data_IF_794501223612
#
_entry.id   IF_794501223612
#
_cell.length_a   1.000
_cell.length_b   1.000
_cell.length_c   1.000
_cell.angle_alpha   90.00
_cell.angle_beta   90.00
_cell.angle_gamma   90.00
#
_symmetry.space_group_name_H-M   'P 1'
#
loop_
_entity.id
_entity.type
_entity.pdbx_description
1 polymer ?
#
# COMPACT_ATOMS: atom_id res chain seq x y z
N UNK A 1 9.64 -20.15 -50.73
CA UNK A 1 9.62 -18.41 -50.07
C UNK A 1 8.63 -18.31 -48.65
N UNK A 2 7.04 -18.21 -49.23
CA UNK A 2 6.61 -18.21 -48.36
C UNK A 2 6.10 -19.20 -47.23
N UNK A 3 6.29 -20.41 -47.37
CA UNK A 3 6.25 -21.73 -46.59
C UNK A 3 7.69 -21.72 -45.37
N UNK A 4 8.85 -21.19 -46.05
CA UNK A 4 9.82 -20.94 -44.96
C UNK A 4 9.86 -19.96 -44.40
N UNK A 5 9.15 -18.82 -44.52
CA UNK A 5 9.00 -17.91 -43.67
C UNK A 5 7.66 -17.91 -42.57
N UNK A 6 6.80 -19.25 -43.36
CA UNK A 6 5.66 -19.21 -42.26
C UNK A 6 6.44 -19.93 -41.10
N UNK A 7 7.19 -21.08 -41.30
CA UNK A 7 7.34 -21.62 -40.63
C UNK A 7 8.68 -21.34 -39.72
N UNK A 8 9.49 -19.87 -40.05
CA UNK A 8 10.22 -19.50 -39.24
C UNK A 8 9.47 -18.19 -38.19
N UNK A 9 8.23 -17.74 -38.49
CA UNK A 9 7.66 -17.42 -37.75
C UNK A 9 6.65 -18.33 -36.59
N UNK A 10 6.29 -19.57 -36.95
CA UNK A 10 5.47 -20.31 -35.77
C UNK A 10 6.84 -20.53 -35.25
N UNK A 11 7.90 -20.68 -35.30
CA UNK A 11 9.03 -20.91 -34.32
C UNK A 11 9.34 -20.35 -33.42
N UNK A 12 9.54 -18.84 -34.23
CA UNK A 12 9.72 -17.43 -32.96
C UNK A 12 8.81 -17.47 -32.20
N UNK A 13 7.40 -17.64 -32.88
CA UNK A 13 6.39 -17.41 -31.95
C UNK A 13 6.42 -18.27 -30.66
N UNK A 14 7.00 -19.62 -31.03
CA UNK A 14 6.84 -20.60 -29.92
C UNK A 14 8.57 -20.67 -28.93
N UNK A 15 9.04 -20.28 -29.42
CA UNK A 15 10.51 -19.71 -28.79
C UNK A 15 10.01 -17.86 -28.05
N UNK A 16 9.61 -17.44 -28.31
CA UNK A 16 8.68 -16.39 -27.38
C UNK A 16 8.02 -16.79 -26.06
N UNK A 17 7.24 -17.34 -26.69
CA UNK A 17 5.86 -18.48 -26.00
C UNK A 17 6.52 -19.19 -24.89
N UNK A 18 8.01 -19.84 -24.58
CA UNK A 18 8.71 -20.01 -23.92
C UNK A 18 9.58 -19.46 -23.14
N UNK A 19 10.25 -18.69 -23.89
CA UNK A 19 10.86 -16.85 -22.96
C UNK A 19 10.09 -16.28 -22.26
N UNK A 20 8.90 -16.33 -22.39
CA UNK A 20 8.16 -15.56 -21.68
C UNK A 20 7.58 -16.40 -20.16
N UNK A 21 7.10 -18.13 -20.44
CA UNK A 21 6.90 -18.85 -19.22
C UNK A 21 7.98 -19.07 -18.70
N UNK A 22 9.23 -19.01 -19.04
CA UNK A 22 10.29 -19.03 -18.31
C UNK A 22 10.66 -17.55 -17.58
N UNK A 23 10.03 -16.83 -18.12
CA UNK A 23 10.41 -15.52 -17.40
C UNK A 23 9.24 -15.04 -16.00
N UNK A 24 8.22 -15.40 -16.48
CA UNK A 24 7.22 -15.60 -15.59
C UNK A 24 7.53 -16.20 -14.29
N UNK A 25 7.93 -17.50 -14.67
CA UNK A 25 8.52 -18.48 -13.39
C UNK A 25 9.58 -18.08 -12.69
N UNK A 26 10.72 -17.60 -13.41
CA UNK A 26 11.84 -17.28 -12.85
C UNK A 26 11.18 -15.82 -11.86
N UNK A 27 10.72 -15.22 -12.61
CA UNK A 27 9.83 -14.33 -11.83
C UNK A 27 9.31 -14.04 -10.30
N UNK A 28 8.24 -15.19 -10.64
CA UNK A 28 7.61 -15.92 -9.73
C UNK A 28 8.51 -15.86 -8.34
N UNK A 29 9.34 -16.96 -9.08
CA UNK A 29 9.73 -17.95 -8.34
C UNK A 29 11.11 -16.71 -7.14
N UNK A 30 11.34 -16.10 -7.81
CA UNK A 30 12.56 -14.49 -6.98
C UNK A 30 11.69 -14.10 -6.21
N UNK A 31 10.10 -13.41 -6.53
CA UNK A 31 9.17 -12.79 -5.89
C UNK A 31 8.71 -13.64 -4.60
N UNK A 32 8.70 -15.21 -4.34
CA UNK A 32 8.44 -15.89 -3.27
C UNK A 32 9.71 -16.42 -2.27
N UNK A 33 11.12 -15.89 -2.74
CA UNK A 33 12.26 -15.61 -2.16
C UNK A 33 12.65 -14.94 -1.10
N UNK A 34 12.62 -14.83 0.00
CA UNK A 34 13.12 -14.04 1.17
C UNK A 34 14.75 -13.87 1.18
N UNK A 35 14.88 -12.83 0.03
CA UNK A 35 16.54 -12.64 0.21
C UNK A 35 17.35 -12.83 1.48
N UNK A 36 18.51 -13.38 1.78
CA UNK A 36 19.28 -14.31 2.75
C UNK A 36 19.69 -13.51 3.69
N UNK A 37 19.82 -11.94 3.36
CA UNK A 37 20.28 -11.08 4.04
C UNK A 37 19.40 -10.37 5.36
N UNK A 38 17.99 -10.38 4.52
CA UNK A 38 16.61 -9.64 5.16
C UNK A 38 16.55 -11.06 6.30
N UNK A 39 16.43 -12.55 5.93
CA UNK A 39 16.12 -13.75 6.32
C UNK A 39 16.95 -13.79 7.50
N UNK A 40 18.27 -13.50 7.61
CA UNK A 40 19.44 -12.95 9.18
C UNK A 40 19.08 -11.73 9.79
N UNK A 41 18.97 -10.60 8.77
CA UNK A 41 18.70 -9.92 9.75
C UNK A 41 17.24 -9.78 10.42
N UNK A 42 16.08 -10.41 10.05
CA UNK A 42 15.25 -10.68 10.86
C UNK A 42 15.31 -11.11 11.93
N UNK A 43 14.47 -10.88 13.26
CA UNK A 43 14.74 -11.78 14.45
C UNK A 43 14.30 -13.12 14.26
N UNK A 44 15.08 -14.16 14.45
CA UNK A 44 15.40 -15.59 13.28
C UNK A 44 13.99 -16.03 13.84
N UNK A 45 13.30 -15.56 15.74
CA UNK A 45 12.51 -16.64 16.80
C UNK A 45 11.03 -15.83 16.63
N UNK A 46 10.79 -14.71 15.77
CA UNK A 46 9.51 -13.91 15.57
C UNK A 46 8.90 -13.92 14.42
N UNK A 47 8.25 -15.00 13.89
CA UNK A 47 7.14 -14.96 12.93
C UNK A 47 6.12 -14.91 13.49
N UNK A 48 5.49 -13.33 12.97
CA UNK A 48 3.97 -12.85 13.22
C UNK A 48 3.18 -13.85 13.03
N UNK A 49 2.29 -14.08 14.40
CA UNK A 49 0.99 -15.19 14.50
C UNK A 49 0.13 -13.78 14.53
N UNK A 50 -1.60 -14.74 14.29
CA UNK A 50 -2.37 -13.86 14.28
C UNK A 50 -2.85 -13.43 15.86
N UNK A 51 -2.34 -13.96 16.88
CA UNK A 51 -2.20 -13.76 17.88
C UNK A 51 -0.84 -12.71 17.99
N UNK A 52 -0.46 -12.23 18.06
CA UNK A 52 0.78 -10.88 17.95
C UNK A 52 -0.27 -9.92 17.66
N UNK A 53 -0.93 -10.23 16.20
CA UNK A 53 -1.56 -8.79 16.16
C UNK A 53 -3.03 -8.61 17.07
N UNK A 54 -3.10 -9.26 17.36
CA UNK A 54 -4.58 -9.27 18.41
C UNK A 54 -4.04 -8.48 19.85
N UNK A 55 -2.43 -8.83 20.01
CA UNK A 55 -2.12 -8.25 21.54
C UNK A 55 -1.50 -7.12 21.01
N UNK A 56 -1.10 -6.92 19.64
CA UNK A 56 -0.46 -5.24 19.56
C UNK A 56 -1.59 -4.52 19.35
N UNK A 57 -3.26 -4.98 18.57
CA UNK A 57 -4.30 -4.15 18.53
C UNK A 57 -4.91 -3.92 19.95
N UNK A 58 -4.49 -5.04 20.53
CA UNK A 58 -5.21 -4.74 22.43
C UNK A 58 -4.28 -3.21 22.97
N UNK A 59 -3.27 -3.89 22.72
CA UNK A 59 -1.54 -2.49 23.64
C UNK A 59 -2.47 -1.40 22.76
N UNK A 60 -2.37 -1.27 21.59
CA UNK A 60 -2.88 0.08 20.96
C UNK A 60 -4.19 0.65 20.97
N UNK A 61 -4.80 -0.10 21.28
CA UNK A 61 -6.51 0.75 21.37
C UNK A 61 -6.03 1.08 22.97
N UNK A 62 -5.53 0.16 23.91
CA UNK A 62 -5.12 0.93 25.78
C UNK A 62 -4.11 2.18 25.73
N UNK A 63 -2.85 1.92 24.85
CA UNK A 63 -2.09 3.20 24.51
C UNK A 63 -1.57 3.59 23.18
N UNK A 64 -2.66 4.16 22.49
CA UNK A 64 -2.90 4.42 21.43
C UNK A 64 -1.51 5.56 21.20
N UNK A 65 -0.67 5.68 19.91
CA UNK A 65 0.77 6.01 19.88
C UNK A 65 -0.08 7.64 19.38
N UNK A 66 0.39 8.91 20.43
CA UNK A 66 0.17 10.24 19.67
C UNK A 66 1.45 10.44 19.18
N UNK A 67 0.59 11.10 17.75
CA UNK A 67 1.97 11.50 17.34
C UNK A 67 1.37 13.27 16.81
N UNK A 68 0.25 13.84 17.42
CA UNK A 68 -0.18 15.42 17.62
C UNK A 68 0.64 16.45 18.07
N UNK A 69 1.50 15.74 19.04
CA UNK A 69 2.90 16.56 19.40
C UNK A 69 4.31 16.56 18.37
N UNK A 70 4.23 15.75 17.95
CA UNK A 70 5.11 15.57 16.64
C UNK A 70 4.81 16.49 15.39
N UNK A 71 3.34 16.86 15.70
CA UNK A 71 3.11 17.67 13.89
C UNK A 71 3.65 18.60 13.65
N UNK A 72 4.35 19.26 12.36
CA UNK A 72 4.93 20.54 11.96
C UNK A 72 3.55 21.06 12.34
N UNK A 73 3.81 22.79 12.55
CA UNK A 73 2.90 23.62 12.73
C UNK A 73 2.33 23.95 11.43
N UNK A 74 1.02 24.29 11.15
CA UNK A 74 -0.06 25.05 10.26
C UNK A 74 1.24 25.34 9.09
N UNK A 75 1.00 25.44 8.31
CA UNK A 75 1.36 26.04 6.95
C UNK A 75 0.78 27.08 5.86
N UNK A 76 -0.75 27.21 6.16
CA UNK A 76 -1.28 27.84 4.91
C UNK A 76 -1.41 27.03 3.43
N UNK A 77 -0.51 26.41 3.33
CA UNK A 77 -0.52 25.94 1.89
C UNK A 77 -1.70 25.14 1.17
N UNK A 78 -1.82 25.04 -0.10
CA UNK A 78 -2.12 24.02 -0.92
C UNK A 78 -1.97 22.68 -1.27
N UNK A 79 -2.16 21.51 -0.64
CA UNK A 79 -1.74 19.81 -0.63
C UNK A 79 -2.90 19.44 -1.86
N UNK A 80 -1.92 18.78 -2.43
CA UNK A 80 -2.84 17.35 -3.34
C UNK A 80 -1.88 16.44 -2.87
N UNK A 81 -3.04 15.99 -2.34
CA UNK A 81 -2.57 14.23 -1.76
C UNK A 81 -2.55 13.43 -2.74
N UNK A 82 -1.64 12.44 -3.53
CA UNK A 82 -2.32 11.52 -4.44
C UNK A 82 -2.08 10.13 -3.96
N UNK A 83 -2.89 8.89 -4.39
CA UNK A 83 -3.37 8.23 -3.88
C UNK A 83 -3.96 8.44 -2.15
N UNK A 84 -4.64 9.36 -1.89
CA UNK A 84 -5.07 9.87 -1.02
C UNK A 84 -6.38 9.41 0.25
N UNK A 85 -7.12 8.43 -0.41
CA UNK A 85 -8.06 7.38 -0.76
C UNK A 85 -7.47 5.86 0.70
N UNK A 86 -5.97 5.75 0.11
CA UNK A 86 -5.49 4.91 0.60
C UNK A 86 -4.92 4.91 2.13
N UNK A 87 -4.46 3.74 2.09
CA UNK A 87 -3.90 3.88 4.43
C UNK A 87 -2.94 5.24 4.17
N UNK A 88 -1.85 5.29 4.20
CA UNK A 88 -0.77 6.37 4.48
C UNK A 88 -1.75 7.91 3.51
N UNK A 89 -1.41 7.52 2.66
CA UNK A 89 -2.75 9.24 1.71
C UNK A 89 -3.41 9.45 2.81
N UNK A 90 -4.46 8.46 3.33
CA UNK A 90 -5.52 9.17 3.88
C UNK A 90 -4.80 9.38 5.40
N UNK A 91 -4.24 8.93 5.45
CA UNK A 91 -3.39 9.14 7.47
C UNK A 91 -2.85 10.92 7.10
N UNK A 92 -2.06 10.81 5.95
CA UNK A 92 -0.98 12.06 5.33
C UNK A 92 -2.48 13.36 5.62
N UNK A 93 -3.95 13.34 4.88
CA UNK A 93 -4.96 13.83 4.60
C UNK A 93 -5.34 14.22 6.24
N UNK A 94 -5.38 13.86 7.58
CA UNK A 94 -5.91 13.16 8.20
C UNK A 94 -4.69 14.15 9.32
N UNK A 95 -3.58 14.03 8.78
CA UNK A 95 -2.58 14.92 9.85
C UNK A 95 -2.63 16.23 9.13
N UNK A 96 -2.71 16.59 8.03
CA UNK A 96 -3.32 18.40 7.42
C UNK A 96 -3.93 18.74 8.45
N UNK A 97 -5.64 17.80 8.29
CA UNK A 97 -6.55 18.48 8.85
C UNK A 97 -6.13 18.65 10.15
N UNK A 98 -5.58 17.50 11.70
CA UNK A 98 -4.95 17.67 12.85
C UNK A 98 -4.12 18.69 13.27
N UNK A 99 -3.66 18.92 12.32
CA UNK A 99 -2.51 20.73 12.48
C UNK A 99 -3.16 21.65 12.20
N UNK A 100 -4.78 21.58 11.85
CA UNK A 100 -5.13 23.26 11.25
C UNK A 100 -5.28 23.52 10.10
N UNK A 101 -5.15 22.70 8.69
CA UNK A 101 -5.21 23.63 7.47
C UNK A 101 -6.43 23.14 7.12
N UNK A 102 -6.66 24.55 6.68
CA UNK A 102 -8.38 24.13 5.71
C UNK A 102 -8.67 23.05 4.68
N UNK A 103 -9.83 22.85 5.10
CA UNK A 103 -9.84 21.96 3.87
C UNK A 103 -10.07 21.49 2.61
N UNK A 104 -10.21 23.48 2.34
CA UNK A 104 -10.06 23.68 0.70
C UNK A 104 -8.85 24.06 0.33
N UNK A 105 -7.94 23.60 1.19
CA UNK A 105 -6.03 23.42 0.71
C UNK A 105 -6.23 22.31 0.82
N UNK A 106 -6.53 21.68 0.61
CA UNK A 106 -6.27 19.92 0.76
C UNK A 106 -7.01 18.95 -0.59
N UNK A 107 -6.56 19.07 -1.60
CA UNK A 107 -7.43 18.29 -2.49
C UNK A 107 -6.84 16.64 -2.82
N UNK A 108 -7.56 15.58 -2.50
CA UNK A 108 -7.00 14.12 -2.85
C UNK A 108 -7.68 13.96 -3.95
N UNK A 109 -6.56 13.34 -4.60
CA UNK A 109 -6.48 12.40 -6.12
C UNK A 109 -6.23 11.09 -6.18
N UNK A 110 -6.60 10.20 -6.66
CA UNK A 110 -7.12 8.45 -6.02
C UNK A 110 -7.59 8.37 -7.44
N UNK A 111 -7.34 7.07 -7.99
CA UNK A 111 -7.88 6.14 -8.96
C UNK A 111 -8.82 5.55 -8.68
N UNK A 112 -9.29 5.15 -6.97
CA UNK A 112 -10.68 4.78 -6.59
C UNK A 112 -11.31 5.96 -5.45
N UNK A 113 -12.47 5.90 -5.39
CA UNK A 113 -13.42 7.03 -4.80
C UNK A 113 -13.03 6.05 -3.32
N UNK A 114 -12.75 7.22 -2.44
CA UNK A 114 -12.09 7.18 -0.66
C UNK A 114 -13.76 6.07 -0.47
N UNK A 115 -13.59 4.87 0.48
CA UNK A 115 -14.46 4.53 1.46
C UNK A 115 -14.73 4.72 2.40
N UNK A 116 -13.47 5.52 3.10
CA UNK A 116 -13.85 6.43 4.62
C UNK A 116 -15.16 7.52 4.47
N UNK A 117 -16.10 7.16 5.10
CA UNK A 117 -17.03 8.30 5.83
C UNK A 117 -16.63 9.38 6.06
N UNK A 118 -15.27 9.31 6.60
CA UNK A 118 -14.87 10.81 6.86
C UNK A 118 -13.84 11.95 5.42
N UNK A 119 -13.82 10.63 4.60
CA UNK A 119 -13.16 11.93 3.30
C UNK A 119 -14.50 11.78 2.31
N UNK A 120 -15.49 11.59 2.62
CA UNK A 120 -17.14 11.31 2.02
C UNK A 120 -17.96 12.80 2.55
N UNK A 121 -18.08 12.88 4.09
CA UNK A 121 -18.63 14.07 4.64
C UNK A 121 -18.02 15.14 4.72
N UNK A 122 -17.04 14.94 5.12
CA UNK A 122 -16.33 16.02 5.30
C UNK A 122 -16.36 15.92 7.15
N UNK A 123 -17.07 15.28 7.57
CA UNK A 123 -17.04 15.10 9.22
C UNK A 123 -16.72 13.86 9.89
N UNK A 124 -15.76 13.81 10.78
CA UNK A 124 -15.05 12.66 11.68
C UNK A 124 -16.27 11.82 12.06
N UNK A 125 -16.87 10.94 11.63
CA UNK A 125 -17.52 9.63 12.36
C UNK A 125 -16.36 8.83 12.66
N UNK A 126 -16.53 8.35 13.91
CA UNK A 126 -15.86 7.21 14.34
C UNK A 126 -15.62 6.10 13.70
N UNK A 127 -14.99 5.42 13.04
CA UNK A 127 -14.88 4.40 11.88
C UNK A 127 -15.38 3.03 12.73
N UNK A 128 -16.60 2.64 12.32
CA UNK A 128 -16.97 1.09 12.47
C UNK A 128 -16.11 0.06 13.05
N UNK A 129 -15.87 -0.52 14.06
CA UNK A 129 -15.32 -1.67 14.19
C UNK A 129 -15.45 -2.62 13.37
N UNK A 130 -14.51 -3.14 12.57
CA UNK A 130 -14.20 -3.88 11.56
C UNK A 130 -13.65 -5.22 12.48
N UNK A 131 -14.69 -6.00 12.33
CA UNK A 131 -14.86 -7.01 13.61
C UNK A 131 -13.90 -8.19 12.06
N UNK A 132 -12.89 -8.19 12.57
CA UNK A 132 -12.13 -9.47 12.31
C UNK A 132 -12.39 -10.73 13.10
#
# INVERSE_FOLDING_TARGET
MAYAVALYAVVAAFISALLLVAYISINDAALGRIPTRVAEAAPANKRWRTADFEEVSKRLDENPIRIEDALPPKTGRRYIVVGGAGFLGGWIVQHLLKRGEPPSNIRIVDLRPPTRLDFQSGHREKPPRIGL
#
